data_IF_629755268397
#
_entry.id   IF_629755268397
#
_cell.length_a   1.000
_cell.length_b   1.000
_cell.length_c   1.000
_cell.angle_alpha   90.00
_cell.angle_beta   90.00
_cell.angle_gamma   90.00
#
_symmetry.space_group_name_H-M   'P 1'
#
loop_
_entity.id
_entity.type
_entity.pdbx_description
1 polymer ?
#
# COMPACT_ATOMS: atom_id res chain seq x y z
N UNK A 1 4.07 -17.90 -8.84
CA UNK A 1 5.21 -16.88 -8.16
C UNK A 1 6.07 -18.19 -7.16
N UNK A 2 7.34 -18.44 -7.72
CA UNK A 2 7.75 -19.59 -7.54
C UNK A 2 9.11 -18.94 -6.16
N UNK A 3 9.52 -17.89 -6.38
CA UNK A 3 10.76 -16.81 -5.24
C UNK A 3 9.78 -16.08 -4.66
N UNK A 4 9.47 -15.72 -3.37
CA UNK A 4 9.09 -15.06 -2.64
C UNK A 4 9.54 -14.44 -2.01
N UNK A 5 9.85 -13.47 -1.93
CA UNK A 5 10.13 -12.09 -0.97
C UNK A 5 10.28 -12.47 0.87
N UNK A 6 10.95 -13.49 1.34
CA UNK A 6 10.64 -13.79 2.73
C UNK A 6 11.78 -13.03 3.32
N UNK A 7 12.59 -11.82 2.81
CA UNK A 7 13.45 -11.24 3.59
C UNK A 7 12.67 -10.13 4.53
N UNK A 8 12.98 -10.16 5.40
CA UNK A 8 12.43 -9.06 6.74
C UNK A 8 12.29 -7.79 6.64
N UNK A 9 13.59 -7.38 6.33
CA UNK A 9 13.69 -6.20 5.24
C UNK A 9 12.77 -5.28 4.77
N UNK A 10 12.10 -6.25 3.92
CA UNK A 10 11.21 -5.62 2.56
C UNK A 10 9.90 -5.07 3.01
N UNK A 11 9.11 -5.58 4.24
CA UNK A 11 7.88 -5.51 4.53
C UNK A 11 8.04 -4.50 5.44
N UNK A 12 9.15 -4.08 6.72
CA UNK A 12 9.47 -3.39 7.43
C UNK A 12 10.26 -1.99 6.79
N UNK A 13 10.58 -2.27 5.83
CA UNK A 13 10.92 -1.36 4.44
C UNK A 13 9.69 -0.29 4.09
N UNK A 14 8.72 -1.28 3.80
CA UNK A 14 7.78 -0.31 2.78
C UNK A 14 7.14 0.67 4.24
N UNK A 15 6.90 -0.33 5.75
CA UNK A 15 5.99 0.62 6.48
C UNK A 15 6.68 2.16 6.92
N UNK A 16 8.33 1.89 6.66
CA UNK A 16 9.08 2.85 7.24
C UNK A 16 9.24 4.10 6.03
N UNK A 17 8.95 3.85 4.82
CA UNK A 17 8.74 4.47 3.91
C UNK A 17 7.71 6.06 4.07
N UNK A 18 8.25 6.88 3.36
CA UNK A 18 7.74 8.24 3.87
C UNK A 18 6.34 8.05 2.71
N UNK A 19 4.99 8.81 3.07
CA UNK A 19 3.73 8.45 2.74
C UNK A 19 3.64 9.72 1.36
N UNK A 20 4.73 10.74 1.22
CA UNK A 20 5.02 11.85 0.16
C UNK A 20 5.62 11.20 -0.95
N UNK A 21 4.98 12.12 -2.18
CA UNK A 21 5.50 11.45 -3.83
C UNK A 21 6.61 11.49 -3.44
N UNK A 22 6.72 10.20 -4.27
CA UNK A 22 7.85 9.37 -5.13
C UNK A 22 8.24 8.51 -3.79
N UNK A 23 7.77 8.34 -2.78
CA UNK A 23 8.28 7.55 -2.07
C UNK A 23 6.70 6.53 -2.02
N UNK A 24 5.67 6.96 -1.27
CA UNK A 24 3.76 6.34 -1.39
C UNK A 24 4.38 5.42 -0.34
N UNK A 25 4.93 5.23 1.04
CA UNK A 25 4.56 4.31 1.93
C UNK A 25 4.22 2.51 1.15
N UNK A 26 3.47 2.03 1.78
CA UNK A 26 2.83 0.95 0.93
C UNK A 26 2.09 0.87 0.40
N UNK A 27 1.83 1.30 -0.46
CA UNK A 27 0.99 1.59 -1.88
C UNK A 27 2.38 1.74 -2.95
N UNK A 28 3.33 1.81 -2.30
CA UNK A 28 4.59 1.94 -3.41
C UNK A 28 5.19 0.69 -3.76
N UNK A 29 4.50 -0.63 -3.21
CA UNK A 29 4.72 -2.24 -3.69
C UNK A 29 4.47 -2.56 -5.17
N UNK A 30 5.37 -2.94 -6.04
CA UNK A 30 5.68 -3.12 -7.57
C UNK A 30 5.44 -4.42 -8.01
N UNK A 31 6.25 -5.51 -7.28
CA UNK A 31 5.93 -6.58 -7.34
C UNK A 31 5.03 -7.65 -6.32
N UNK A 32 4.50 -8.85 -7.44
CA UNK A 32 3.78 -9.47 -6.61
C UNK A 32 4.37 -10.78 -5.44
N UNK A 33 5.83 -10.83 -5.30
CA UNK A 33 6.90 -11.59 -4.51
C UNK A 33 6.76 -10.92 -3.20
N UNK A 34 6.65 -9.35 -3.03
CA UNK A 34 6.50 -8.77 -1.82
C UNK A 34 5.21 -8.44 -1.48
N UNK A 35 4.18 -8.43 -2.27
CA UNK A 35 2.73 -8.56 -1.95
C UNK A 35 2.73 -10.28 -1.33
N UNK A 36 3.23 -11.33 -1.80
CA UNK A 36 3.03 -12.84 -1.08
C UNK A 36 3.82 -12.70 0.30
N UNK A 37 5.18 -12.42 0.15
CA UNK A 37 5.94 -12.03 1.36
C UNK A 37 5.14 -11.34 2.30
N UNK A 38 5.10 -10.12 2.19
CA UNK A 38 4.02 -9.35 3.41
C UNK A 38 2.81 -10.03 4.05
N UNK A 39 2.23 -10.84 2.99
CA UNK A 39 0.61 -11.60 3.46
C UNK A 39 1.63 -12.77 4.59
N UNK A 40 2.69 -13.61 3.98
CA UNK A 40 3.43 -14.98 4.94
C UNK A 40 3.70 -14.34 6.33
N UNK A 41 4.02 -12.88 6.18
CA UNK A 41 4.59 -12.10 7.51
C UNK A 41 3.64 -11.91 8.35
N UNK A 42 2.30 -11.15 7.87
CA UNK A 42 1.34 -11.12 8.36
C UNK A 42 0.77 -11.88 9.33
N UNK A 43 0.88 -13.26 8.36
CA UNK A 43 -0.11 -14.25 8.47
C UNK A 43 0.16 -15.25 9.82
N UNK A 44 1.76 -14.79 10.05
CA UNK A 44 2.60 -15.37 11.24
C UNK A 44 2.56 -14.98 12.05
N UNK A 45 2.66 -13.52 12.46
CA UNK A 45 2.28 -12.19 13.03
C UNK A 45 1.02 -12.55 13.78
N UNK A 46 -0.01 -12.64 12.80
CA UNK A 46 -1.54 -12.94 13.08
C UNK A 46 -1.61 -14.33 14.26
N UNK A 47 -1.37 -15.38 13.41
CA UNK A 47 -1.10 -16.73 14.59
C UNK A 47 -0.46 -16.75 15.86
N UNK A 48 0.86 -16.38 15.92
CA UNK A 48 1.94 -16.09 17.07
C UNK A 48 0.92 -15.20 18.07
N UNK A 49 0.44 -13.74 17.41
CA UNK A 49 0.04 -12.97 18.47
C UNK A 49 -1.50 -13.76 18.94
N UNK A 50 -2.28 -13.97 18.45
CA UNK A 50 -3.26 -14.79 18.53
C UNK A 50 -3.49 -16.17 19.72
N UNK A 51 -2.09 -16.12 19.79
CA UNK A 51 -1.97 -18.15 20.22
C UNK A 51 -1.70 -17.20 22.21
N UNK A 52 -0.69 -16.17 21.79
CA UNK A 52 -0.42 -15.39 22.78
C UNK A 52 -1.66 -14.10 23.11
N UNK A 53 -2.93 -13.88 22.87
CA UNK A 53 -3.38 -13.37 23.36
C UNK A 53 -4.41 -14.32 24.08
N UNK A 54 -4.66 -16.01 23.96
CA UNK A 54 -5.64 -16.59 24.25
C UNK A 54 -4.73 -17.20 25.42
N UNK A 55 -3.22 -17.52 25.66
CA UNK A 55 -2.30 -17.73 26.66
C UNK A 55 -2.47 -16.76 27.74
N UNK A 56 -2.26 -15.27 27.37
CA UNK A 56 -1.92 -14.39 28.37
C UNK A 56 -3.02 -13.42 28.93
N UNK A 57 -3.27 -12.66 30.07
CA UNK A 57 -4.44 -12.02 30.57
C UNK A 57 -3.49 -10.48 30.26
N UNK A 58 -4.38 -9.52 30.37
CA UNK A 58 -4.27 -7.87 30.19
C UNK A 58 -3.09 -7.62 31.18
N UNK A 59 -1.91 -7.04 30.76
CA UNK A 59 -0.81 -6.69 31.92
C UNK A 59 -1.54 -5.12 32.84
N UNK A 60 -1.00 -5.30 34.05
CA UNK A 60 -1.63 -4.16 34.73
C UNK A 60 -1.45 -3.13 34.15
N UNK A 61 -0.33 -2.29 33.25
CA UNK A 61 0.12 -1.26 32.39
C UNK A 61 -1.78 -1.01 31.60
N UNK A 62 -2.19 -2.20 31.01
CA UNK A 62 -2.64 -2.07 29.50
C UNK A 62 -4.31 -1.75 30.61
N UNK A 63 -4.16 -2.62 31.42
CA UNK A 63 -5.74 -2.79 32.61
C UNK A 63 -5.73 -1.07 33.19
N UNK A 64 -4.97 -0.45 33.16
CA UNK A 64 -4.89 1.59 33.46
C UNK A 64 -5.22 1.99 33.01
N UNK A 65 -4.43 1.94 31.57
CA UNK A 65 -4.33 2.65 30.08
C UNK A 65 -5.55 2.55 29.43
N UNK A 66 -6.63 1.72 29.31
CA UNK A 66 -7.63 1.33 28.31
C UNK A 66 -9.02 1.01 29.24
N UNK A 67 -10.28 1.42 28.13
CA UNK A 67 -11.92 1.37 28.76
C UNK A 67 -12.08 -0.21 28.18
N UNK A 68 -12.47 -0.83 29.76
CA UNK A 68 -13.27 -1.89 29.49
C UNK A 68 -14.14 -2.03 29.40
N UNK A 69 -15.25 -2.12 28.74
CA UNK A 69 -16.50 -1.94 27.44
C UNK A 69 -16.97 -2.46 26.29
N UNK A 70 -18.07 -2.68 26.01
CA UNK A 70 -18.19 -3.16 24.65
C UNK A 70 -18.18 -2.15 23.41
N UNK A 71 -18.79 -0.73 24.06
CA UNK A 71 -18.47 0.55 23.12
C UNK A 71 -17.36 1.01 23.19
N UNK A 72 -16.33 0.70 23.82
CA UNK A 72 -15.26 1.10 24.09
C UNK A 72 -14.53 0.15 22.33
N UNK A 73 -14.37 -0.92 23.00
CA UNK A 73 -14.10 -1.85 21.66
C UNK A 73 -14.44 -2.09 20.33
N UNK A 74 -16.20 -1.52 20.15
CA UNK A 74 -16.54 -0.72 19.45
C UNK A 74 -15.67 0.64 18.68
N UNK A 75 -15.39 1.01 19.36
CA UNK A 75 -14.82 2.64 19.21
C UNK A 75 -13.77 2.56 18.53
N UNK A 76 -12.57 1.61 19.18
CA UNK A 76 -11.35 0.99 18.91
C UNK A 76 -11.31 0.32 17.49
N UNK A 77 -12.19 -0.35 17.43
CA UNK A 77 -12.36 -0.82 15.59
C UNK A 77 -12.70 -0.20 14.96
N UNK A 78 -13.81 0.92 15.52
CA UNK A 78 -14.01 1.99 14.41
C UNK A 78 -13.21 2.91 13.69
N UNK A 79 -12.13 2.88 14.75
CA UNK A 79 -10.74 4.25 14.42
C UNK A 79 -9.77 3.69 13.68
N UNK A 80 -9.88 2.27 13.78
CA UNK A 80 -9.14 0.82 12.81
C UNK A 80 -9.79 1.12 11.61
N UNK A 81 -10.63 0.65 11.26
CA UNK A 81 -11.81 0.84 10.29
C UNK A 81 -11.67 2.16 9.36
N UNK A 82 -11.15 3.16 10.26
CA UNK A 82 -11.66 4.67 9.29
C UNK A 82 -10.03 4.56 8.76
N UNK A 83 -9.20 4.63 9.42
CA UNK A 83 -7.43 4.25 8.69
C UNK A 83 -7.89 3.40 7.29
N UNK A 84 -8.06 1.80 7.62
CA UNK A 84 -8.37 0.80 6.62
C UNK A 84 -8.78 1.55 5.42
N UNK A 85 -10.16 2.58 5.30
CA UNK A 85 -11.06 3.16 4.04
C UNK A 85 -9.77 4.20 3.84
N UNK A 86 -9.18 4.84 4.40
CA UNK A 86 -8.12 6.30 3.73
C UNK A 86 -6.94 5.15 3.10
N UNK A 87 -6.36 4.14 3.60
CA UNK A 87 -5.26 3.21 3.08
C UNK A 87 -5.91 2.35 1.78
N UNK A 88 -6.94 2.40 1.81
CA UNK A 88 -8.10 1.79 0.78
C UNK A 88 -8.16 2.55 -0.40
N UNK A 89 -8.36 3.95 0.04
CA UNK A 89 -8.97 4.89 -0.71
C UNK A 89 -7.36 5.24 -1.76
N UNK A 90 -6.50 5.07 -1.11
CA UNK A 90 -5.13 5.61 -1.76
C UNK A 90 -4.45 4.78 -2.51
N UNK A 91 -4.51 3.25 -2.36
CA UNK A 91 -3.89 2.03 -3.28
C UNK A 91 -4.98 2.20 -4.18
N UNK A 92 -6.23 2.29 -4.19
CA UNK A 92 -7.15 2.17 -5.52
C UNK A 92 -6.74 3.37 -6.18
N UNK A 93 -6.35 4.48 -6.19
CA UNK A 93 -6.11 5.45 -6.93
C UNK A 93 -4.72 5.34 -7.29
N UNK A 94 -3.54 5.00 -7.16
CA UNK A 94 -1.82 4.88 -7.17
C UNK A 94 -1.77 4.00 -7.54
N UNK A 95 -1.88 2.59 -6.87
CA UNK A 95 -1.19 1.18 -6.85
C UNK A 95 -1.87 0.47 -7.97
N UNK A 96 -1.29 0.63 -9.33
CA UNK A 96 -1.02 -0.35 -10.43
C UNK A 96 -0.70 -1.96 -10.56
N UNK A 97 0.04 -2.09 -9.58
CA UNK A 97 0.46 -3.78 -8.84
C UNK A 97 -0.83 -5.11 -8.49
N UNK A 98 -1.69 -4.45 -7.82
CA UNK A 98 -2.46 -5.33 -7.31
C UNK A 98 -3.69 -4.64 -7.67
N UNK A 99 -3.77 -3.33 -8.61
CA UNK A 99 -4.99 -3.09 -9.59
C UNK A 99 -4.76 -2.63 -10.67
N UNK A 100 -4.31 -3.94 -11.20
CA UNK A 100 -3.88 -3.50 -12.85
C UNK A 100 -5.04 -2.82 -13.58
N UNK A 101 -4.32 -1.72 -14.77
CA UNK A 101 -4.59 -0.62 -15.21
C UNK A 101 -5.92 -1.90 -16.81
N UNK A 102 -5.10 -3.07 -16.99
CA UNK A 102 -5.99 -3.51 -17.70
C UNK A 102 -7.29 -4.10 -17.04
N UNK A 103 -7.48 -4.39 -15.89
CA UNK A 103 -9.35 -4.59 -15.18
C UNK A 103 -9.77 -3.25 -14.92
N UNK A 104 -8.82 -2.25 -14.05
CA UNK A 104 -9.63 -1.27 -13.21
C UNK A 104 -9.42 0.11 -13.98
N UNK A 105 -9.17 0.35 -15.17
CA UNK A 105 -8.76 1.42 -16.20
C UNK A 105 -6.91 1.89 -15.55
N UNK A 106 -6.83 3.05 -16.42
CA UNK A 106 -5.17 3.93 -15.96
C UNK A 106 -5.41 4.13 -14.66
N UNK A 107 -4.53 4.19 -14.24
CA UNK A 107 -4.32 5.83 -12.34
C UNK A 107 -4.39 7.42 -13.08
N UNK A 108 -5.17 8.06 -12.04
CA UNK A 108 -5.05 9.43 -12.90
C UNK A 108 -3.20 9.90 -13.93
N UNK A 109 -2.37 9.35 -12.69
CA UNK A 109 -0.81 9.66 -13.21
C UNK A 109 -0.38 8.62 -14.54
N UNK A 110 -0.82 7.67 -14.73
CA UNK A 110 -1.34 6.97 -16.01
C UNK A 110 -1.64 7.54 -17.53
N UNK A 111 -2.93 8.10 -17.02
CA UNK A 111 -3.64 8.55 -18.22
C UNK A 111 -2.85 10.49 -18.29
N UNK A 112 -2.51 10.87 -17.84
CA UNK A 112 -1.77 12.43 -17.88
C UNK A 112 -0.06 11.70 -18.53
N UNK A 113 0.44 10.64 -18.36
CA UNK A 113 1.70 10.84 -19.08
C UNK A 113 1.70 9.77 -20.22
N UNK A 114 0.61 9.15 -20.28
CA UNK A 114 0.09 8.45 -21.54
C UNK A 114 -0.97 9.62 -22.67
N UNK A 115 -1.54 10.69 -21.95
CA UNK A 115 -1.69 12.06 -23.08
C UNK A 115 -0.14 12.39 -23.57
N UNK A 116 0.48 12.76 -22.68
CA UNK A 116 1.56 13.22 -22.85
C UNK A 116 2.66 12.40 -24.05
N UNK A 117 2.72 11.15 -23.80
CA UNK A 117 3.39 10.58 -24.62
C UNK A 117 2.58 10.50 -26.25
N UNK A 118 1.40 10.53 -26.12
CA UNK A 118 0.87 10.56 -27.36
C UNK A 118 1.40 11.66 -28.68
N UNK A 119 1.22 12.53 -27.69
CA UNK A 119 1.02 14.01 -27.97
C UNK A 119 3.05 14.07 -28.77
N UNK A 120 3.88 13.33 -28.00
CA UNK A 120 4.93 13.20 -28.03
C UNK A 120 5.72 12.75 -29.28
N UNK A 121 4.52 11.48 -29.45
CA UNK A 121 5.42 10.25 -30.45
C UNK A 121 4.50 10.84 -32.00
N UNK A 122 3.26 11.34 -31.71
CA UNK A 122 2.59 12.31 -32.84
C UNK A 122 3.56 13.36 -33.02
N UNK A 123 4.09 13.97 -32.79
CA UNK A 123 5.21 15.11 -32.95
C UNK A 123 6.46 15.06 -33.69
N UNK A 124 6.87 13.78 -33.24
CA UNK A 124 8.24 13.34 -33.72
C UNK A 124 7.89 12.54 -35.18
N UNK A 125 6.48 12.11 -35.15
CA UNK A 125 6.67 11.00 -36.67
C UNK A 125 6.10 12.41 -37.72
N UNK A 126 5.91 13.43 -37.29
CA UNK A 126 5.62 14.71 -38.15
C UNK A 126 7.20 15.43 -38.05
N UNK A 127 8.09 14.78 -37.94
CA UNK A 127 9.42 15.23 -38.61
C UNK A 127 9.87 16.37 -36.89
N UNK A 128 9.15 16.72 -36.53
CA UNK A 128 9.74 17.75 -34.98
C UNK A 128 10.65 17.25 -34.27
N UNK A 129 11.39 18.17 -33.57
CA UNK A 129 12.97 17.42 -32.97
C UNK A 129 12.48 17.73 -31.52
N UNK A 130 11.46 16.93 -31.16
CA UNK A 130 10.98 17.08 -29.77
C UNK A 130 11.85 17.43 -28.27
N UNK A 131 12.90 17.05 -28.72
CA UNK A 131 14.12 17.35 -27.53
C UNK A 131 14.80 18.53 -27.75
N UNK A 132 14.69 19.80 -28.66
CA UNK A 132 14.94 20.84 -29.02
C UNK A 132 13.63 21.89 -29.11
N UNK A 133 12.61 21.21 -29.13
CA UNK A 133 11.38 22.15 -29.34
C UNK A 133 11.53 22.71 -27.59
N UNK A 134 11.38 23.79 -27.98
CA UNK A 134 10.93 24.72 -26.72
C UNK A 134 10.08 25.72 -27.03
N UNK A 135 9.25 25.36 -25.65
CA UNK A 135 7.54 26.17 -26.19
C UNK A 135 7.61 27.26 -26.01
#
# INVERSE_FOLDING_TARGET
ISNISLRSTRPWGYLLKSPFGGEGWIVSVDDLEDIIGGHVWLGSICILGGIWHILTKPFAWARRALVWSGEAYLSYSLGALSIFGFIACCFVWFNNTAYPSEFYGPTGPEASQAQAFTFLVRDQRLGANVGSAQV
#
